data_IF_976933189561
#
_entry.id   IF_976933189561
#
_cell.length_a   1.000
_cell.length_b   1.000
_cell.length_c   1.000
_cell.angle_alpha   90.00
_cell.angle_beta   90.00
_cell.angle_gamma   90.00
#
_symmetry.space_group_name_H-M   'P 1'
#
loop_
_entity.id
_entity.type
_entity.pdbx_description
1 polymer ?
#
# COMPACT_ATOMS: atom_id res chain seq x y z
N UNK A 1 -0.47 -19.97 -4.27
CA UNK A 1 -2.13 -19.64 -4.33
C UNK A 1 -2.60 -18.78 -5.29
N UNK A 2 -3.44 -18.50 -5.96
CA UNK A 2 -3.37 -17.35 -6.84
C UNK A 2 -4.47 -16.38 -5.79
N UNK A 3 -4.11 -15.27 -6.51
CA UNK A 3 -5.44 -13.74 -6.46
C UNK A 3 -6.12 -14.01 -7.08
N UNK A 4 -7.27 -13.85 -6.42
CA UNK A 4 -8.86 -13.72 -7.02
C UNK A 4 -9.34 -12.45 -7.16
N UNK A 5 -9.81 -12.59 -8.34
CA UNK A 5 -9.86 -10.99 -8.82
C UNK A 5 -11.19 -11.31 -10.17
N UNK A 6 -11.95 -10.30 -10.59
CA UNK A 6 -12.29 -10.74 -11.89
C UNK A 6 -11.67 -10.09 -13.19
N UNK A 7 -12.33 -11.40 -13.76
CA UNK A 7 -11.62 -11.88 -15.14
C UNK A 7 -11.80 -10.61 -16.22
N UNK A 8 -12.78 -10.05 -16.30
CA UNK A 8 -12.57 -8.59 -16.48
C UNK A 8 -11.71 -7.84 -16.22
N UNK A 9 -11.08 -7.26 -15.59
CA UNK A 9 -10.47 -6.53 -14.56
C UNK A 9 -9.20 -6.11 -15.39
N UNK A 10 -8.68 -5.02 -15.95
CA UNK A 10 -7.10 -5.31 -16.57
C UNK A 10 -5.98 -5.66 -15.98
N UNK A 11 -6.32 -5.79 -14.88
CA UNK A 11 -5.01 -6.55 -13.76
C UNK A 11 -5.03 -8.02 -14.10
N UNK A 12 -6.21 -8.81 -14.59
CA UNK A 12 -6.25 -9.90 -14.55
C UNK A 12 -5.17 -10.30 -16.39
N UNK A 13 -5.86 -9.93 -16.70
CA UNK A 13 -4.51 -9.87 -18.05
C UNK A 13 -3.37 -9.47 -18.42
N UNK A 14 -2.97 -8.44 -17.49
CA UNK A 14 -1.54 -7.91 -17.24
C UNK A 14 -0.83 -8.47 -16.50
N UNK A 15 -1.71 -9.80 -15.37
CA UNK A 15 -0.39 -10.37 -14.61
C UNK A 15 -0.71 -11.82 -15.81
N UNK A 16 -1.43 -12.06 -16.25
CA UNK A 16 -1.47 -13.29 -16.84
C UNK A 16 -0.21 -13.60 -17.70
N UNK A 17 0.04 -12.50 -18.46
CA UNK A 17 0.95 -12.13 -19.20
C UNK A 17 2.11 -12.02 -18.65
N UNK A 18 2.51 -12.08 -17.23
CA UNK A 18 3.37 -11.93 -16.44
C UNK A 18 3.82 -13.00 -15.61
N UNK A 19 2.80 -14.36 -16.57
CA UNK A 19 2.89 -15.66 -15.55
C UNK A 19 2.31 -15.16 -14.19
N UNK A 20 1.98 -14.52 -13.50
CA UNK A 20 1.55 -14.97 -12.84
C UNK A 20 0.20 -15.00 -12.15
N UNK A 21 -0.27 -16.55 -11.13
CA UNK A 21 -1.46 -16.83 -11.99
C UNK A 21 -2.21 -15.97 -10.82
N UNK A 22 -3.53 -15.85 -11.23
CA UNK A 22 -4.36 -15.20 -10.77
C UNK A 22 -6.45 -16.19 -11.66
N UNK A 23 -6.71 -16.05 -10.28
CA UNK A 23 -8.23 -17.02 -10.36
C UNK A 23 -9.51 -16.42 -10.66
N UNK A 24 -10.45 -16.70 -11.03
CA UNK A 24 -12.06 -15.88 -11.26
C UNK A 24 -12.37 -16.55 -9.64
N UNK A 25 -13.52 -16.15 -9.45
CA UNK A 25 -14.38 -16.59 -7.77
C UNK A 25 -15.13 -17.81 -7.71
N UNK A 26 -15.45 -17.96 -9.27
CA UNK A 26 -16.21 -19.59 -9.14
C UNK A 26 -15.00 -20.75 -9.40
N UNK A 27 -13.94 -20.49 -9.94
CA UNK A 27 -12.96 -21.18 -9.61
C UNK A 27 -12.40 -21.52 -8.18
N UNK A 28 -12.24 -20.48 -7.27
CA UNK A 28 -12.07 -20.35 -6.38
C UNK A 28 -13.28 -20.68 -5.47
N UNK A 29 -14.37 -21.09 -5.60
CA UNK A 29 -15.16 -21.71 -4.95
C UNK A 29 -15.19 -22.99 -4.94
N UNK A 30 -14.65 -23.95 -6.14
CA UNK A 30 -14.69 -25.10 -6.19
C UNK A 30 -13.43 -25.73 -4.98
N UNK A 31 -12.65 -25.03 -4.56
CA UNK A 31 -11.48 -25.61 -4.03
C UNK A 31 -11.59 -25.87 -2.46
N UNK A 32 -12.59 -25.21 -1.72
CA UNK A 32 -13.25 -24.98 -0.54
C UNK A 32 -12.12 -25.04 0.55
N UNK A 33 -11.29 -23.63 0.16
CA UNK A 33 -10.27 -23.01 0.52
C UNK A 33 -11.08 -21.57 0.97
N UNK A 34 -10.46 -21.16 2.25
CA UNK A 34 -11.25 -20.22 2.87
C UNK A 34 -10.17 -18.73 2.28
N UNK A 35 -10.66 -18.12 1.62
CA UNK A 35 -9.43 -16.92 1.27
C UNK A 35 -9.22 -15.91 2.06
N UNK A 36 -8.01 -15.38 2.39
CA UNK A 36 -7.84 -13.92 2.71
C UNK A 36 -8.40 -12.91 2.02
N UNK A 37 -9.49 -12.07 2.98
CA UNK A 37 -10.49 -10.84 2.33
C UNK A 37 -9.64 -9.94 2.69
N UNK A 38 -9.25 -9.04 1.24
CA UNK A 38 -7.93 -7.78 1.33
C UNK A 38 -9.41 -6.86 0.89
N UNK A 39 -9.28 -5.62 1.66
CA UNK A 39 -10.36 -4.74 0.67
C UNK A 39 -8.75 -3.52 0.38
N UNK A 40 -8.61 -2.77 -0.78
CA UNK A 40 -8.14 -1.69 -1.18
C UNK A 40 -8.82 -0.57 -1.41
N UNK A 41 -8.56 -0.30 -0.18
CA UNK A 41 -9.12 1.89 -0.59
C UNK A 41 -8.38 1.95 -1.69
N UNK A 42 -8.20 2.35 -3.12
CA UNK A 42 -7.90 3.49 -4.09
C UNK A 42 -8.11 4.75 -4.18
N UNK A 43 -6.88 5.50 -3.29
CA UNK A 43 -6.97 6.94 -3.72
C UNK A 43 -6.38 7.52 -4.51
N UNK A 44 -5.48 6.88 -5.18
CA UNK A 44 -4.50 6.76 -6.74
C UNK A 44 -5.70 7.65 -7.94
N UNK A 45 -5.10 8.42 -8.44
CA UNK A 45 -5.91 8.62 -9.89
C UNK A 45 -6.06 8.10 -10.68
N UNK A 46 -4.66 6.93 -10.95
CA UNK A 46 -4.37 6.19 -11.82
C UNK A 46 -4.85 4.64 -10.97
N UNK A 47 -6.06 4.98 -11.47
CA UNK A 47 -6.97 3.62 -10.66
C UNK A 47 -6.19 1.99 -10.71
N UNK A 48 -6.35 2.01 -12.75
CA UNK A 48 -6.01 0.72 -13.53
C UNK A 48 -4.41 0.15 -13.05
N UNK A 49 -3.26 1.27 -13.01
CA UNK A 49 -1.81 1.08 -12.91
C UNK A 49 -1.94 0.39 -11.18
N UNK A 50 -2.31 0.80 -10.64
CA UNK A 50 -2.34 0.44 -8.92
C UNK A 50 -3.11 -0.63 -8.43
N UNK A 51 -4.17 -0.74 -8.98
CA UNK A 51 -4.86 -2.57 -8.91
C UNK A 51 -3.96 -3.28 -9.23
N UNK A 52 -3.38 -2.69 -10.78
CA UNK A 52 -2.31 -3.88 -11.47
C UNK A 52 -1.08 -4.02 -10.13
N UNK A 53 -0.38 -3.13 -9.38
CA UNK A 53 0.86 -2.87 -8.53
C UNK A 53 0.31 -3.68 -7.79
N UNK A 54 -0.44 -3.38 -7.02
CA UNK A 54 -1.30 -3.89 -5.81
C UNK A 54 -1.58 -5.67 -5.81
N UNK A 55 -2.27 -6.25 -6.55
CA UNK A 55 -2.42 -7.65 -7.26
C UNK A 55 -1.11 -8.57 -7.18
N UNK A 56 -0.23 -7.52 -8.31
CA UNK A 56 1.19 -8.55 -8.53
C UNK A 56 1.51 -8.43 -6.93
N UNK A 57 1.74 -7.95 -6.15
CA UNK A 57 1.98 -7.97 -4.84
C UNK A 57 1.38 -8.64 -3.93
N UNK A 58 0.07 -8.84 -4.08
CA UNK A 58 -0.80 -9.60 -3.32
C UNK A 58 -0.78 -11.22 -4.07
N UNK A 59 -0.43 -11.13 -5.06
CA UNK A 59 -0.25 -12.60 -6.14
C UNK A 59 0.66 -13.40 -5.77
N UNK A 60 1.98 -12.62 -5.01
CA UNK A 60 3.18 -13.40 -4.67
C UNK A 60 3.07 -14.32 -2.93
N UNK A 61 1.90 -14.99 -2.91
CA UNK A 61 1.45 -15.84 -1.93
C UNK A 61 1.71 -17.14 -1.61
N UNK A 62 1.73 -18.29 -1.03
CA UNK A 62 1.09 -19.26 -1.18
C UNK A 62 -0.46 -19.29 -0.56
N UNK A 63 -0.90 -18.52 0.15
CA UNK A 63 -1.88 -17.97 0.54
C UNK A 63 -3.18 -17.70 -0.39
N UNK A 64 -4.28 -18.05 -0.34
CA UNK A 64 -5.11 -17.64 -1.24
C UNK A 64 -5.80 -15.87 -0.71
N UNK A 65 -5.68 -15.24 -1.55
CA UNK A 65 -5.92 -13.81 -1.53
C UNK A 65 -7.68 -13.15 -1.87
N UNK A 66 -8.39 -13.15 -1.81
CA UNK A 66 -9.59 -12.14 -2.44
C UNK A 66 -9.63 -10.82 -2.14
N UNK A 67 -9.45 -10.24 -3.74
CA UNK A 67 -8.61 -8.52 -3.87
C UNK A 67 -10.35 -8.02 -3.73
N UNK A 68 -10.38 -7.19 -3.00
CA UNK A 68 -12.47 -6.46 -3.25
C UNK A 68 -11.83 -4.94 -3.32
N UNK A 69 -11.50 -4.22 -4.33
CA UNK A 69 -11.37 -2.14 -4.35
C UNK A 69 -12.49 -2.00 -4.07
N UNK A 70 -11.97 -0.40 -3.38
CA UNK A 70 -13.26 0.60 -2.48
C UNK A 70 -12.15 1.79 -3.31
N UNK A 71 -13.46 2.54 -3.30
CA UNK A 71 -12.99 4.50 -3.78
C UNK A 71 -13.91 5.17 -3.01
N UNK A 72 -13.44 6.74 -2.77
CA UNK A 72 -14.13 7.00 -1.97
C UNK A 72 -15.60 7.41 -2.96
N UNK A 73 -16.62 7.60 -1.80
CA UNK A 73 -17.88 7.98 -2.93
C UNK A 73 -18.21 9.39 -3.14
N UNK A 74 -17.69 10.19 -1.95
CA UNK A 74 -17.92 11.72 -2.12
C UNK A 74 -16.39 12.62 -2.96
N UNK A 75 -16.05 11.50 -3.45
CA UNK A 75 -14.98 12.13 -4.53
C UNK A 75 -15.44 12.18 -5.68
N UNK A 76 -15.34 12.67 -7.06
CA UNK A 76 -15.75 12.29 -8.19
C UNK A 76 -14.46 11.96 -9.06
N UNK A 77 -14.15 10.85 -9.09
CA UNK A 77 -12.41 10.53 -10.00
C UNK A 77 -12.94 10.95 -11.44
N UNK A 78 -11.85 11.84 -11.58
CA UNK A 78 -11.73 12.45 -13.14
C UNK A 78 -11.03 11.79 -13.86
N UNK A 79 -9.95 10.72 -13.56
CA UNK A 79 -9.42 10.17 -14.23
C UNK A 79 -9.50 8.75 -15.27
N UNK A 80 -10.39 8.21 -13.93
CA UNK A 80 -11.41 7.07 -14.48
C UNK A 80 -12.89 6.71 -15.32
N UNK A 81 -12.84 6.25 -16.36
CA UNK A 81 -14.20 5.90 -16.68
C UNK A 81 -14.92 5.56 -15.58
N UNK A 82 -16.68 6.19 -15.53
CA UNK A 82 -16.96 6.00 -14.37
C UNK A 82 -17.83 4.31 -14.36
N UNK A 83 -17.83 3.74 -15.53
CA UNK A 83 -17.89 2.42 -15.84
C UNK A 83 -16.98 1.84 -15.04
N UNK A 84 -15.83 1.85 -15.52
CA UNK A 84 -14.52 1.27 -14.78
C UNK A 84 -14.73 1.04 -12.91
N UNK A 85 -15.18 2.04 -12.21
CA UNK A 85 -15.07 2.00 -10.73
C UNK A 85 -16.60 1.49 -10.75
N UNK A 86 -18.02 1.53 -11.27
CA UNK A 86 -19.33 1.06 -10.86
C UNK A 86 -19.23 -0.84 -11.32
N UNK A 87 -17.73 -1.12 -11.76
CA UNK A 87 -17.90 -2.31 -12.34
C UNK A 87 -16.98 -2.39 -11.61
N UNK A 88 -16.00 -2.55 -10.99
CA UNK A 88 -15.02 -2.89 -10.50
C UNK A 88 -14.73 -2.63 -8.59
N UNK A 89 -15.51 -1.74 -8.16
CA UNK A 89 -15.24 -0.97 -7.11
C UNK A 89 -16.02 -0.73 -6.47
N UNK A 90 -16.10 -1.06 -4.45
CA UNK A 90 -17.17 -1.09 -3.81
C UNK A 90 -16.94 0.67 -3.31
N UNK A 91 -18.52 0.81 -3.09
CA UNK A 91 -18.24 2.16 -2.08
C UNK A 91 -18.57 2.02 -0.29
N UNK A 92 -17.95 2.92 0.38
CA UNK A 92 -17.92 2.07 1.87
C UNK A 92 -18.94 1.82 2.80
N UNK A 93 -20.35 2.20 1.77
CA UNK A 93 -21.57 1.95 2.17
C UNK A 93 -22.11 0.54 2.31
N UNK A 94 -21.24 -0.05 0.84
CA UNK A 94 -21.70 -1.45 0.47
C UNK A 94 -20.82 -2.28 1.27
N UNK A 95 -19.42 -1.78 2.21
CA UNK A 95 -18.66 -2.53 2.58
C UNK A 95 -18.84 -2.66 4.64
N UNK A 96 -19.29 -1.79 4.84
CA UNK A 96 -19.13 -1.15 6.10
C UNK A 96 -19.78 -2.45 7.75
N UNK A 97 -20.48 -3.00 6.66
CA UNK A 97 -20.97 -4.25 8.05
C UNK A 97 -19.73 -5.57 7.65
N UNK A 98 -18.66 -5.32 6.53
CA UNK A 98 -18.33 -6.62 6.44
C UNK A 98 -17.28 -6.90 7.18
N UNK A 99 -16.35 -7.73 7.28
CA UNK A 99 -15.13 -8.32 8.05
C UNK A 99 -14.09 -8.35 6.80
N UNK A 100 -12.67 -7.78 7.29
CA UNK A 100 -11.81 -8.25 6.55
C UNK A 100 -10.49 -9.27 6.97
N UNK A 101 -9.73 -9.46 6.68
CA UNK A 101 -8.50 -9.83 7.12
C UNK A 101 -7.34 -8.79 7.08
N UNK A 102 -7.42 -8.07 6.07
CA UNK A 102 -5.91 -7.02 5.66
C UNK A 102 -7.23 -5.83 5.16
N UNK A 103 -6.42 -4.73 5.02
CA UNK A 103 -6.96 -3.31 4.33
C UNK A 103 -5.90 -3.20 4.01
N UNK A 104 -5.58 -2.40 2.87
CA UNK A 104 -4.97 -1.24 1.84
C UNK A 104 -5.34 -0.20 1.34
N UNK A 105 -4.34 0.75 2.14
CA UNK A 105 -5.25 2.59 1.99
C UNK A 105 -3.48 3.23 1.24
N UNK A 106 -4.07 3.33 -0.02
CA UNK A 106 -3.07 4.13 -1.06
C UNK A 106 -2.67 5.56 -0.91
N UNK A 107 -1.38 6.30 -1.09
CA UNK A 107 -1.45 7.33 -1.45
C UNK A 107 -2.23 8.03 -2.18
N UNK A 108 -1.95 9.21 -2.06
CA UNK A 108 -3.04 10.04 -2.73
C UNK A 108 -2.24 11.89 -3.61
N UNK A 109 -2.33 12.33 -4.13
CA UNK A 109 -1.68 13.24 -4.69
C UNK A 109 -2.03 14.70 -3.87
N UNK A 110 -2.94 14.13 -2.86
CA UNK A 110 -2.86 15.67 -2.26
C UNK A 110 -2.20 16.28 -0.86
N UNK A 111 -1.18 16.27 -0.97
CA UNK A 111 0.05 15.74 -0.15
C UNK A 111 0.24 17.06 0.59
N UNK A 112 -0.17 18.16 0.04
CA UNK A 112 0.16 20.01 0.17
C UNK A 112 -0.86 20.64 0.72
N UNK A 113 -2.44 19.64 1.03
CA UNK A 113 -3.49 19.83 1.34
C UNK A 113 -3.30 20.02 2.80
N UNK A 114 -3.67 20.85 3.98
CA UNK A 114 -4.48 20.01 5.09
C UNK A 114 -4.93 19.13 4.85
N UNK A 115 -5.14 18.06 5.89
CA UNK A 115 -6.06 16.84 5.92
C UNK A 115 -7.45 17.37 5.78
N UNK A 116 -7.66 17.82 6.46
CA UNK A 116 -9.37 18.74 6.41
C UNK A 116 -9.89 19.42 5.57
N UNK A 117 -9.18 19.70 4.87
CA UNK A 117 -9.13 20.44 3.57
C UNK A 117 -9.43 19.25 1.86
N UNK A 118 -9.60 18.02 2.23
CA UNK A 118 -9.42 16.74 1.33
C UNK A 118 -10.79 16.91 1.48
N UNK A 119 -11.23 17.09 0.58
CA UNK A 119 -12.63 16.54 0.06
C UNK A 119 -13.39 15.44 0.83
N UNK A 120 -12.53 14.41 0.56
CA UNK A 120 -12.74 13.11 0.94
C UNK A 120 -12.53 12.85 2.69
N UNK A 121 -11.96 13.72 3.18
CA UNK A 121 -11.32 13.64 4.85
C UNK A 121 -12.25 12.85 5.03
N UNK A 122 -14.07 13.36 5.72
CA UNK A 122 -14.88 12.92 6.35
C UNK A 122 -14.61 11.46 6.11
N UNK A 123 -14.96 11.28 5.15
CA UNK A 123 -15.48 9.72 4.50
C UNK A 123 -14.11 8.65 4.88
N UNK A 124 -13.04 9.24 4.74
CA UNK A 124 -11.71 8.32 4.97
C UNK A 124 -11.27 8.49 6.48
N UNK A 125 -11.87 9.30 7.35
CA UNK A 125 -12.16 9.19 8.65
C UNK A 125 -13.02 8.00 9.31
N UNK A 126 -14.15 7.90 8.79
CA UNK A 126 -15.18 6.57 8.83
C UNK A 126 -14.35 5.47 8.75
N UNK A 127 -14.12 5.92 7.52
CA UNK A 127 -13.07 4.23 6.85
C UNK A 127 -11.87 4.03 8.17
N UNK A 128 -11.17 4.64 8.26
CA UNK A 128 -10.01 4.42 9.11
C UNK A 128 -10.61 4.13 10.30
N UNK A 129 -11.97 4.87 11.30
CA UNK A 129 -12.22 4.33 12.16
C UNK A 129 -12.95 2.77 11.93
N UNK A 130 -13.42 2.37 10.72
CA UNK A 130 -13.95 1.11 10.77
C UNK A 130 -12.91 0.14 10.34
N UNK A 131 -11.90 0.41 10.23
CA UNK A 131 -10.54 -0.36 10.04
C UNK A 131 -9.98 -1.14 11.64
N UNK A 132 -10.24 -0.21 12.84
CA UNK A 132 -10.17 -0.41 13.77
C UNK A 132 -10.46 -1.81 14.32
N UNK A 133 -11.96 -2.01 14.12
CA UNK A 133 -12.90 -2.87 14.31
C UNK A 133 -13.16 -4.21 13.72
N UNK A 134 -13.44 -3.63 12.10
CA UNK A 134 -13.76 -4.66 10.69
C UNK A 134 -12.40 -4.96 10.52
N UNK A 135 -11.25 -4.47 10.79
CA UNK A 135 -10.11 -5.05 9.53
C UNK A 135 -9.48 -5.34 10.22
N UNK A 136 -8.69 -6.49 10.55
CA UNK A 136 -7.45 -7.31 11.41
C UNK A 136 -6.60 -6.24 10.88
N UNK A 137 -5.75 -6.28 9.88
CA UNK A 137 -4.24 -5.43 10.09
C UNK A 137 -4.57 -4.68 8.65
N UNK A 138 -4.68 -3.32 9.20
CA UNK A 138 -4.58 -2.02 7.72
C UNK A 138 -2.85 -1.41 7.37
N UNK A 139 -2.63 -1.75 6.06
CA UNK A 139 -1.35 -1.06 5.78
C UNK A 139 -1.83 0.24 5.11
N UNK A 140 -0.79 0.65 5.19
CA UNK A 140 -1.09 2.49 5.04
C UNK A 140 0.06 2.73 3.81
N UNK A 141 0.10 3.51 2.95
CA UNK A 141 0.62 4.12 2.31
C UNK A 141 1.28 5.23 1.32
N UNK A 142 2.34 6.11 2.22
CA UNK A 142 2.43 7.40 1.54
C UNK A 142 1.79 7.82 2.32
N UNK A 143 1.23 9.05 1.31
CA UNK A 143 -0.09 9.77 1.89
C UNK A 143 -1.20 9.21 2.53
N UNK A 144 -1.47 7.93 2.39
CA UNK A 144 -2.71 7.24 3.54
C UNK A 144 -1.78 7.04 4.67
N UNK A 145 -0.55 6.84 4.76
CA UNK A 145 0.11 6.08 5.99
C UNK A 145 0.29 7.77 6.65
N UNK A 146 0.37 9.06 6.12
CA UNK A 146 0.39 10.12 6.50
C UNK A 146 -0.64 10.37 7.50
N UNK A 147 -1.68 10.62 6.82
CA UNK A 147 -3.12 10.52 7.17
C UNK A 147 -3.79 9.71 8.02
N UNK A 148 -3.37 8.08 8.45
CA UNK A 148 -3.56 7.46 9.10
C UNK A 148 -2.61 7.92 10.65
N UNK A 149 -1.74 8.33 10.30
CA UNK A 149 -1.23 8.90 11.72
C UNK A 149 -1.17 10.06 12.38
N UNK A 150 -1.99 10.88 11.57
CA UNK A 150 -2.50 11.90 12.05
C UNK A 150 -3.45 11.68 12.71
N UNK A 151 -4.74 10.87 12.03
CA UNK A 151 -5.83 10.57 12.46
C UNK A 151 -5.76 9.76 13.77
N UNK A 152 -5.31 8.44 13.83
CA UNK A 152 -4.64 7.79 14.94
C UNK A 152 -3.88 8.22 15.94
N UNK A 153 -2.82 9.20 16.02
CA UNK A 153 -1.99 9.35 16.73
C UNK A 153 -1.57 11.14 16.51
N UNK A 154 -2.71 11.74 15.75
CA UNK A 154 -1.78 13.28 16.36
C UNK A 154 -0.61 13.82 15.39
N UNK A 155 -0.22 12.60 14.59
CA UNK A 155 1.38 12.92 14.42
C UNK A 155 0.88 14.13 12.77
N UNK A 156 1.52 14.99 12.56
CA UNK A 156 1.70 16.12 11.64
C UNK A 156 2.62 15.53 10.52
N UNK A 157 1.81 15.53 9.53
CA UNK A 157 3.17 15.75 8.40
C UNK A 157 3.71 17.34 8.36
N UNK A 158 4.86 16.88 7.62
CA UNK A 158 5.78 18.27 7.20
C UNK A 158 5.93 18.76 5.96
N UNK A 159 5.98 19.92 5.58
CA UNK A 159 6.59 20.07 3.51
C UNK A 159 7.73 19.77 4.00
N UNK A 160 8.08 18.57 3.17
CA UNK A 160 9.63 19.04 2.70
C UNK A 160 10.28 20.47 1.90
N UNK A 161 11.69 20.45 1.85
CA UNK A 161 12.06 21.44 1.12
C UNK A 161 12.46 21.82 -0.52
N UNK A 162 12.58 20.37 -0.79
CA UNK A 162 12.11 19.87 -2.39
C UNK A 162 11.08 18.15 -2.24
N UNK A 163 10.82 17.78 -3.06
CA UNK A 163 10.10 16.84 -3.49
C UNK A 163 11.54 15.78 -3.31
N UNK A 164 10.73 14.53 -2.69
CA UNK A 164 11.62 13.69 -2.06
C UNK A 164 11.36 12.37 -3.16
N UNK A 165 12.37 12.35 -4.11
CA UNK A 165 11.71 11.35 -5.15
C UNK A 165 12.64 10.84 -5.78
N UNK A 166 13.10 9.38 -5.70
CA UNK A 166 13.92 8.71 -6.48
C UNK A 166 14.03 7.47 -5.70
N UNK A 167 14.96 6.34 -5.20
CA UNK A 167 14.64 5.21 -4.84
C UNK A 167 16.35 5.39 -3.76
N UNK A 168 15.88 5.16 -2.76
CA UNK A 168 16.80 5.78 -1.59
C UNK A 168 17.12 4.43 -0.94
N UNK A 169 18.72 4.38 -0.35
CA UNK A 169 18.64 2.98 0.59
C UNK A 169 17.99 3.29 2.29
N UNK A 170 17.64 2.42 2.72
CA UNK A 170 17.22 1.91 4.16
C UNK A 170 17.99 1.12 4.63
N UNK A 171 17.73 1.00 5.98
CA UNK A 171 18.70 -0.05 6.99
C UNK A 171 17.12 -0.40 7.89
N UNK A 172 17.45 -1.48 8.01
CA UNK A 172 16.37 -2.50 9.00
C UNK A 172 16.41 -2.18 10.50
N UNK A 173 15.88 -1.46 11.13
CA UNK A 173 16.43 -1.37 12.55
C UNK A 173 15.12 -2.39 13.87
N UNK A 174 14.70 -3.00 13.25
CA UNK A 174 14.29 -4.16 14.39
C UNK A 174 13.88 -5.01 13.25
N UNK A 175 15.05 -5.75 13.47
CA UNK A 175 15.33 -7.19 12.17
C UNK A 175 14.50 -8.74 13.06
N UNK A 176 14.12 -8.59 14.44
CA UNK A 176 13.15 -9.57 15.16
C UNK A 176 12.09 -9.30 14.48
N UNK A 177 11.49 -8.00 14.15
CA UNK A 177 9.80 -8.19 13.70
C UNK A 177 9.38 -8.62 11.93
N UNK A 178 8.36 -9.50 12.25
CA UNK A 178 8.04 -10.26 11.20
C UNK A 178 7.89 -9.61 9.63
N UNK A 179 7.51 -8.69 9.75
CA UNK A 179 7.70 -7.83 9.07
C UNK A 179 8.53 -7.43 7.95
N UNK A 180 9.79 -7.30 8.69
CA UNK A 180 10.90 -7.41 8.04
C UNK A 180 11.80 -8.96 7.69
N UNK A 181 11.27 -9.55 8.30
CA UNK A 181 12.06 -11.03 8.08
C UNK A 181 12.26 -11.48 6.66
N UNK A 182 13.59 -12.02 6.74
CA UNK A 182 14.42 -12.12 5.19
C UNK A 182 14.65 -10.87 5.05
N UNK A 183 14.36 -9.42 5.25
CA UNK A 183 15.03 -8.17 4.59
C UNK A 183 16.79 -8.39 4.69
N UNK A 184 17.28 -7.77 4.07
CA UNK A 184 18.76 -7.66 3.87
C UNK A 184 19.02 -6.42 4.86
N UNK A 185 20.00 -6.61 5.71
CA UNK A 185 20.04 -5.36 6.36
C UNK A 185 20.09 -4.02 5.83
N UNK A 186 20.05 -3.68 4.70
CA UNK A 186 20.37 -2.34 4.07
C UNK A 186 19.79 -2.90 2.69
N UNK A 187 18.31 -2.02 1.91
CA UNK A 187 17.34 -2.49 0.93
C UNK A 187 17.35 -0.69 0.06
N UNK A 188 16.52 -0.82 -0.92
CA UNK A 188 16.08 0.13 -1.66
C UNK A 188 14.53 0.14 -1.47
N UNK A 189 14.37 1.78 -1.46
CA UNK A 189 12.61 1.79 -1.52
C UNK A 189 12.67 3.43 -2.34
N UNK A 190 11.68 2.95 -2.89
CA UNK A 190 11.21 4.10 -3.95
C UNK A 190 10.37 5.35 -3.15
N UNK A 191 10.49 6.76 -3.63
CA UNK A 191 9.75 7.45 -2.34
C UNK A 191 9.38 8.49 -3.71
N UNK A 192 8.02 9.29 -3.78
CA UNK A 192 7.50 10.71 -4.35
C UNK A 192 6.69 11.00 -4.14
N UNK A 193 7.42 12.14 -2.82
CA UNK A 193 6.29 12.58 -1.93
C UNK A 193 6.94 14.45 -1.65
N UNK A 194 6.16 15.54 -1.32
CA UNK A 194 6.03 17.06 -0.90
C UNK A 194 6.35 16.79 0.46
N UNK A 195 5.91 15.65 1.13
CA UNK A 195 5.93 15.87 2.32
C UNK A 195 6.42 14.70 3.55
N UNK A 196 6.41 14.29 4.74
CA UNK A 196 7.33 13.59 5.84
C UNK A 196 6.86 13.74 7.00
N UNK A 197 7.04 12.83 7.62
CA UNK A 197 6.57 12.81 9.39
C UNK A 197 8.31 12.58 9.64
N UNK A 198 8.28 13.53 11.45
CA UNK A 198 9.21 13.57 11.72
C UNK A 198 9.68 12.41 12.62
N UNK A 199 10.97 11.51 13.02
CA UNK A 199 10.89 10.66 13.60
C UNK A 199 10.68 10.60 15.30
N UNK A 200 11.17 12.01 16.04
CA UNK A 200 10.67 12.70 16.57
C UNK A 200 9.33 12.72 17.31
N UNK A 201 8.85 12.59 16.82
CA UNK A 201 7.09 12.48 16.83
C UNK A 201 6.37 11.39 16.86
N UNK A 202 7.11 10.22 16.34
CA UNK A 202 6.88 8.74 16.25
C UNK A 202 7.06 8.10 17.75
N UNK A 203 8.43 8.52 17.63
CA UNK A 203 8.96 7.92 19.09
C UNK A 203 8.31 8.60 20.11
N UNK A 204 7.64 9.70 20.45
CA UNK A 204 7.10 10.69 21.23
C UNK A 204 5.92 10.29 21.74
N UNK A 205 5.22 9.53 20.71
CA UNK A 205 3.69 9.02 20.35
C UNK A 205 4.02 7.80 21.52
N UNK A 206 4.95 6.76 21.38
CA UNK A 206 4.84 5.19 22.15
C UNK A 206 4.68 4.21 21.88
N UNK A 207 3.64 4.56 20.80
CA UNK A 207 2.63 3.73 20.26
C UNK A 207 3.30 3.10 19.08
N UNK A 208 3.95 3.62 18.57
CA UNK A 208 4.75 2.95 17.42
C UNK A 208 6.28 2.49 17.42
N UNK A 209 6.05 1.53 16.24
CA UNK A 209 8.06 0.52 16.77
C UNK A 209 7.91 1.03 15.51
N UNK A 210 9.49 1.59 14.88
CA UNK A 210 10.12 2.41 13.64
C UNK A 210 10.67 0.42 13.18
N UNK A 211 10.53 -0.04 12.17
CA UNK A 211 10.98 -1.05 11.51
C UNK A 211 12.10 -1.15 11.00
N UNK A 212 11.92 0.49 9.89
CA UNK A 212 12.81 0.59 8.93
C UNK A 212 13.13 1.99 8.23
N UNK A 213 14.42 2.71 8.26
CA UNK A 213 14.74 4.08 8.39
C UNK A 213 15.56 4.27 7.10
N UNK A 214 15.65 5.81 6.48
CA UNK A 214 17.15 6.17 5.89
C UNK A 214 17.89 7.13 6.26
N UNK A 215 18.64 7.50 5.98
CA UNK A 215 19.61 8.54 6.70
C UNK A 215 18.90 9.73 5.85
N UNK A 216 18.59 9.54 4.04
CA UNK A 216 18.37 10.55 3.39
C UNK A 216 16.19 10.84 3.26
N UNK A 217 15.51 9.98 3.40
CA UNK A 217 14.42 9.76 3.29
C UNK A 217 13.75 9.56 4.39
N UNK A 218 14.45 9.67 5.91
CA UNK A 218 13.91 9.51 7.08
C UNK A 218 12.64 8.22 7.04
N UNK A 219 12.08 7.91 7.88
CA UNK A 219 11.14 6.76 8.40
C UNK A 219 10.88 6.21 6.99
N UNK A 220 10.78 4.88 6.92
CA UNK A 220 10.02 4.19 6.02
C UNK A 220 9.00 3.14 6.38
N UNK A 221 9.02 2.52 7.43
CA UNK A 221 8.51 1.40 8.07
C UNK A 221 8.00 1.72 9.48
N UNK A 222 7.06 1.53 9.52
CA UNK A 222 6.69 1.64 10.97
C UNK A 222 5.45 0.55 11.40
N UNK A 223 4.82 0.57 12.74
CA UNK A 223 3.84 -0.42 12.84
C UNK A 223 3.39 0.05 14.28
N UNK A 224 1.97 -0.30 14.96
CA UNK A 224 1.63 -0.68 16.07
C UNK A 224 2.25 -1.76 16.51
N UNK A 225 2.57 -2.04 17.66
CA UNK A 225 3.20 -3.48 18.62
C UNK A 225 2.12 -4.68 18.06
N UNK A 226 0.93 -4.33 18.16
CA UNK A 226 -0.12 -5.10 17.91
C UNK A 226 0.27 -5.86 16.29
N UNK A 227 0.84 -4.88 15.41
CA UNK A 227 0.84 -4.80 13.74
C UNK A 227 -0.76 -4.67 13.31
N UNK A 228 -1.37 -4.38 14.21
CA UNK A 228 -3.06 -3.99 13.07
C UNK A 228 -3.17 -2.47 12.60
N UNK A 229 -1.98 -2.00 12.66
CA UNK A 229 -1.92 -0.36 12.04
C UNK A 229 -0.06 -0.67 11.71
N UNK A 230 0.18 -0.51 10.01
CA UNK A 230 1.35 -0.65 9.49
C UNK A 230 1.29 0.76 8.67
N UNK A 231 2.41 1.38 8.50
CA UNK A 231 2.90 2.53 7.52
C UNK A 231 4.18 2.35 6.94
N UNK A 232 3.34 2.77 5.51
CA UNK A 232 5.11 2.64 4.96
C UNK A 232 4.76 4.12 3.86
N UNK A 233 5.72 4.88 4.53
CA UNK A 233 5.82 6.23 3.73
C UNK A 233 6.40 6.49 2.39
N UNK A 234 7.17 5.14 1.41
CA UNK A 234 7.33 4.81 0.38
C UNK A 234 6.18 4.29 0.02
N UNK A 235 6.79 3.95 -1.43
CA UNK A 235 5.64 3.14 -2.47
C UNK A 235 6.34 1.52 -3.31
N UNK A 236 6.45 0.51 -2.11
CA UNK A 236 6.78 -0.40 -2.03
C UNK A 236 6.13 -1.08 -3.20
N UNK A 237 4.91 -0.26 -3.85
CA UNK A 237 3.85 -0.92 -4.90
C UNK A 237 4.83 -0.20 -6.47
N UNK A 238 5.58 0.45 -6.49
CA UNK A 238 5.65 1.10 -7.72
C UNK A 238 6.67 0.02 -8.71
N UNK A 239 6.11 -0.08 -9.74
CA UNK A 239 6.89 -0.78 -10.87
C UNK A 239 8.08 0.05 -11.39
N UNK A 240 8.99 -0.70 -12.12
CA UNK A 240 10.08 -0.78 -12.59
C UNK A 240 10.09 1.18 -13.63
N UNK A 241 9.00 1.46 -14.25
CA UNK A 241 9.02 2.27 -15.10
C UNK A 241 7.73 3.39 -14.39
N UNK A 242 7.30 3.56 -12.97
CA UNK A 242 6.46 4.64 -12.45
C UNK A 242 7.08 5.33 -12.27
N UNK A 243 8.29 6.14 -11.64
CA UNK A 243 8.87 7.13 -11.34
C UNK A 243 9.84 7.85 -12.55
N UNK A 244 9.74 6.91 -13.32
CA UNK A 244 9.95 7.33 -15.20
C UNK A 244 9.05 8.20 -15.70
N UNK A 245 7.64 7.90 -15.56
CA UNK A 245 6.24 7.49 -16.05
C UNK A 245 5.85 9.54 -14.99
N UNK A 246 6.14 9.51 -13.65
CA UNK A 246 6.09 10.67 -13.18
C UNK A 246 6.83 11.66 -13.37
N UNK A 247 8.22 11.40 -13.96
CA UNK A 247 9.41 12.38 -14.10
C UNK A 247 9.27 13.08 -15.92
N UNK A 248 8.72 11.95 -16.58
CA UNK A 248 8.31 12.73 -17.89
C UNK A 248 6.99 13.74 -18.25
N UNK A 249 6.02 12.91 -17.37
CA UNK A 249 4.85 13.31 -17.16
C UNK A 249 5.07 15.29 -16.51
N UNK A 250 5.84 14.95 -15.73
CA UNK A 250 6.18 16.93 -14.62
C UNK A 250 7.06 17.57 -15.60
N UNK A 251 7.91 17.10 -16.71
CA UNK A 251 8.93 17.54 -17.41
C UNK A 251 8.11 17.85 -18.67
N UNK A 252 6.65 17.08 -19.15
CA UNK A 252 6.35 17.86 -20.45
C UNK A 252 5.41 18.68 -19.52
N UNK A 253 4.69 18.51 -18.77
CA UNK A 253 3.99 20.06 -18.01
C UNK A 253 4.74 21.40 -17.49
N UNK A 254 6.61 20.99 -18.01
CA UNK A 254 7.32 21.67 -17.66
C UNK A 254 7.51 22.50 -15.95
N UNK A 255 7.39 21.57 -15.25
CA UNK A 255 7.41 21.42 -14.03
C UNK A 255 9.16 21.53 -13.51
N UNK A 256 9.55 22.04 -12.52
CA UNK A 256 10.75 22.22 -12.36
C UNK A 256 11.01 20.93 -11.23
N UNK A 257 11.70 19.78 -11.79
CA UNK A 257 11.91 18.51 -11.64
C UNK A 257 13.17 18.06 -11.75
N UNK A 258 13.86 17.42 -10.85
CA UNK A 258 14.84 16.81 -11.65
C UNK A 258 14.71 15.50 -11.15
N UNK A 259 15.70 14.56 -12.06
CA UNK A 259 15.86 12.94 -12.44
C UNK A 259 15.38 12.66 -10.93
N UNK A 260 14.69 11.58 -10.67
CA UNK A 260 14.62 10.29 -9.75
C UNK A 260 15.56 9.92 -9.20
N UNK A 261 16.60 10.32 -8.20
CA UNK A 261 17.48 10.13 -7.39
C UNK A 261 17.84 8.48 -7.39
N UNK A 262 19.08 7.77 -7.71
CA UNK A 262 19.52 6.94 -7.67
C UNK A 262 18.88 5.30 -8.38
N UNK A 263 17.58 6.25 -9.21
CA UNK A 263 16.94 5.34 -9.88
C UNK A 263 17.23 4.74 -11.66
N UNK A 264 18.07 5.74 -12.38
CA UNK A 264 19.14 5.46 -13.62
C UNK A 264 20.35 4.94 -13.12
N UNK A 265 21.04 4.51 -13.97
CA UNK A 265 22.34 4.41 -13.60
C UNK A 265 23.18 5.70 -14.40
N UNK A 266 24.14 6.14 -13.20
CA UNK A 266 24.51 7.72 -13.10
C UNK A 266 23.73 8.38 -12.89
N UNK A 267 22.18 8.22 -12.59
CA UNK A 267 21.75 9.22 -12.53
C UNK A 267 21.13 9.85 -14.11
N UNK A 268 21.24 9.48 -15.32
CA UNK A 268 21.45 9.50 -16.77
C UNK A 268 19.47 9.17 -16.55
N UNK A 269 18.45 9.91 -17.54
CA UNK A 269 17.39 9.78 -17.69
C UNK A 269 17.44 9.14 -19.01
N UNK A 270 18.38 9.29 -19.91
CA UNK A 270 18.54 8.42 -20.95
C UNK A 270 19.11 6.96 -21.32
N UNK A 271 19.10 6.45 -19.52
CA UNK A 271 19.44 5.27 -19.62
C UNK A 271 18.33 4.29 -19.09
N UNK A 272 18.32 3.22 -18.97
CA UNK A 272 17.11 2.24 -18.53
C UNK A 272 17.30 1.98 -16.98
N UNK A 273 15.91 2.23 -16.40
CA UNK A 273 15.85 2.14 -14.82
C UNK A 273 16.48 1.14 -13.95
N UNK A 274 16.47 1.33 -13.08
CA UNK A 274 17.43 -0.04 -11.96
C UNK A 274 15.95 -0.21 -11.41
N UNK A 275 15.36 -2.02 -11.12
CA UNK A 275 14.54 -2.18 -10.36
C UNK A 275 14.99 -2.68 -9.17
N UNK A 276 15.41 -2.19 -8.35
CA UNK A 276 16.51 -2.62 -7.05
C UNK A 276 15.20 -2.64 -5.52
N UNK A 277 14.45 -2.45 -5.60
CA UNK A 277 12.83 -2.75 -4.96
C UNK A 277 11.88 -3.46 -4.98
N UNK A 278 12.24 -4.39 -6.15
CA UNK A 278 10.96 -5.41 -6.15
C UNK A 278 11.20 -6.70 -4.98
N UNK A 279 11.86 -6.88 -4.52
CA UNK A 279 12.55 -8.34 -4.02
C UNK A 279 11.54 -7.86 -2.34
N UNK A 280 12.65 -6.73 -1.98
CA UNK A 280 11.88 -6.83 -0.71
C UNK A 280 10.25 -5.78 -0.44
N UNK A 281 9.55 -5.47 -1.68
CA UNK A 281 8.03 -5.06 -1.79
C UNK A 281 7.45 -6.51 -1.22
N UNK A 282 7.65 -7.30 -2.49
CA UNK A 282 7.37 -8.62 -2.47
C UNK A 282 7.45 -9.11 -1.06
N UNK A 283 8.39 -9.36 -0.07
CA UNK A 283 8.79 -9.67 1.30
C UNK A 283 7.75 -8.74 1.96
N UNK A 284 7.66 -7.44 1.91
CA UNK A 284 6.65 -7.19 2.66
C UNK A 284 5.39 -7.12 2.97
N UNK A 285 5.04 -7.59 1.72
CA UNK A 285 3.29 -8.03 1.50
C UNK A 285 3.22 -9.30 2.09
N UNK A 286 4.09 -10.13 1.25
CA UNK A 286 4.16 -12.15 1.68
C UNK A 286 4.40 -11.92 3.45
N UNK A 287 5.18 -10.87 3.83
CA UNK A 287 5.42 -11.07 5.77
C UNK A 287 4.20 -10.94 5.95
N UNK A 288 3.67 -9.66 5.49
CA UNK A 288 2.10 -9.04 6.15
C UNK A 288 0.73 -10.15 6.17
N UNK A 289 0.70 -10.86 5.00
CA UNK A 289 -0.34 -11.62 4.82
C UNK A 289 -0.17 -12.79 5.45
N UNK A 290 1.77 -13.60 5.93
CA UNK A 290 2.09 -14.33 6.30
C UNK A 290 1.57 -14.69 8.08
N UNK A 291 1.94 -13.82 8.24
CA UNK A 291 2.17 -13.19 10.06
C UNK A 291 1.36 -12.62 10.51
N UNK A 292 0.65 -11.47 10.00
CA UNK A 292 -0.27 -11.13 10.69
C UNK A 292 -1.79 -11.62 10.86
N UNK A 293 -2.22 -12.66 9.41
CA UNK A 293 -3.68 -12.95 9.31
C UNK A 293 -3.62 -14.82 9.21
N UNK A 294 -2.77 -15.31 9.41
CA UNK A 294 -2.85 -17.14 9.30
C UNK A 294 -2.89 -17.37 10.79
N UNK A 295 -1.84 -16.82 11.63
CA UNK A 295 -1.65 -17.15 12.93
C UNK A 295 -2.88 -17.78 13.86
N UNK A 296 -3.92 -16.37 13.31
CA UNK A 296 -5.15 -15.97 14.13
C UNK A 296 -6.40 -16.84 13.65
N UNK A 297 -6.52 -16.80 12.61
CA UNK A 297 -7.79 -17.72 11.84
C UNK A 297 -7.59 -18.99 12.30
N UNK A 298 -6.38 -19.81 12.20
CA UNK A 298 -6.25 -20.74 12.90
C UNK A 298 -6.64 -21.15 14.31
N UNK A 299 -6.63 -20.93 15.28
CA UNK A 299 -6.37 -20.44 16.63
C UNK A 299 -8.00 -20.51 16.68
N UNK A 300 -8.82 -19.49 15.80
CA UNK A 300 -10.22 -19.40 16.44
C UNK A 300 -11.00 -20.12 15.90
N UNK A 301 -10.96 -21.31 14.82
CA UNK A 301 -11.76 -22.23 14.33
C UNK A 301 -11.16 -23.34 15.32
N UNK A 302 -10.02 -23.12 16.08
CA UNK A 302 -9.82 -24.85 16.84
C UNK A 302 -10.42 -24.34 18.07
N UNK A 303 -10.51 -23.10 18.48
CA UNK A 303 -11.52 -22.99 19.81
C UNK A 303 -12.81 -23.57 19.76
N UNK A 304 -13.25 -22.78 18.63
CA UNK A 304 -14.95 -23.41 18.09
C UNK A 304 -15.34 -24.31 17.98
N UNK A 305 -14.59 -25.38 17.61
CA UNK A 305 -14.84 -27.06 17.56
C UNK A 305 -14.48 -27.89 18.77
N UNK A 306 -14.04 -27.02 19.43
CA UNK A 306 -14.00 -28.02 21.17
C UNK A 306 -15.01 -27.56 21.94
N UNK A 307 -15.84 -26.66 21.76
CA UNK A 307 -16.94 -26.61 22.66
C UNK A 307 -18.50 -27.29 22.34
#
# INVERSE_FOLDING_TARGET
MPLIIPQNLPAYTALGQENVFVMHRQRAESQQIRPLRILALNLMPTKIATETQLARLLANSPIQVELTLLHTASHAATHVAGEHLSAFYKTFDEVKDQRFDGMIITGAPVEKLPFEEVDYWPELCRIMEFSKTNVYSTLHVCWGAQAALYYHFGIQKELLSEKMFGVFPHRVTRPSNPLVRGFDEAFYAPHSRHTGVRRDQIEACGALRVLAESDEAGVYLMSTESGRQIFVTGHPEYEKYTLDAEYRRDVDKGLPIQPPKNYYPDDDPAKEPLYRWRAHAFLLYTNWLNYYEIGRASCRERVSRVV
#
